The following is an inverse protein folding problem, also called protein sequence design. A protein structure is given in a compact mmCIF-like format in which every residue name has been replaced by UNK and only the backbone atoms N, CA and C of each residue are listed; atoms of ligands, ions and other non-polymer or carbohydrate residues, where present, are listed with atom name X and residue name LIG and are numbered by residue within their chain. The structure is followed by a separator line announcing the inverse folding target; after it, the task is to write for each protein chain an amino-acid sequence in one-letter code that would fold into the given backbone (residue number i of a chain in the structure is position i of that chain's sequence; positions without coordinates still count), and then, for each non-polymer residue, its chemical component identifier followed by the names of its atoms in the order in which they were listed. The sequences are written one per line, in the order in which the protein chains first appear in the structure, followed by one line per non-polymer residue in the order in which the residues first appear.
data_IF_298147149582
#
_entry.id   IF_298147149582
#
_cell.length_a   1.000
_cell.length_b   1.000
_cell.length_c   1.000
_cell.angle_alpha   90.00
_cell.angle_beta   90.00
_cell.angle_gamma   90.00
#
_symmetry.space_group_name_H-M   'P 1'
#
loop_
_entity.id
_entity.type
_entity.pdbx_description
1 polymer ?
#
# COMPACT_ATOMS: atom_id res chain seq x y z
N UNK A 1 -31.51 -3.13 12.96
CA UNK A 1 -30.73 -1.80 12.29
C UNK A 1 -29.49 -2.47 11.42
N UNK A 2 -29.91 -2.91 10.54
CA UNK A 2 -29.20 -3.28 9.27
C UNK A 2 -29.03 -2.87 7.76
N UNK A 3 -29.99 -1.99 7.16
CA UNK A 3 -30.65 -1.24 6.37
C UNK A 3 -29.96 0.19 6.56
N UNK A 4 -29.94 0.84 7.55
CA UNK A 4 -29.08 2.42 7.53
C UNK A 4 -27.52 1.99 6.83
N UNK A 5 -26.86 1.16 7.28
CA UNK A 5 -25.62 1.39 6.82
C UNK A 5 -25.20 1.15 5.11
N UNK A 6 -26.14 0.43 4.47
CA UNK A 6 -26.20 1.02 3.18
C UNK A 6 -26.98 2.06 2.45
N UNK A 7 -27.85 3.04 3.01
CA UNK A 7 -27.71 4.05 2.79
C UNK A 7 -26.31 5.32 2.55
N UNK A 8 -25.45 4.90 3.77
CA UNK A 8 -24.48 6.11 4.06
C UNK A 8 -23.29 5.90 2.75
N UNK A 9 -23.54 4.68 2.42
CA UNK A 9 -22.62 4.01 1.31
C UNK A 9 -22.87 4.82 -0.12
N UNK A 10 -24.14 4.27 -0.63
CA UNK A 10 -24.25 4.91 -1.73
C UNK A 10 -24.67 6.76 -1.94
N UNK A 11 -24.71 7.08 -0.53
CA UNK A 11 -24.91 8.92 -0.77
C UNK A 11 -23.02 9.15 -1.20
N UNK A 12 -22.06 8.38 -0.83
CA UNK A 12 -20.93 8.94 -1.31
C UNK A 12 -19.91 8.09 -2.45
N UNK A 13 -21.14 7.47 -3.25
CA UNK A 13 -20.78 7.34 -4.45
C UNK A 13 -21.33 8.11 -5.53
N UNK A 14 -21.92 9.02 -5.26
CA UNK A 14 -22.59 9.92 -5.87
C UNK A 14 -22.15 11.59 -5.77
N UNK A 15 -21.03 11.27 -5.08
CA UNK A 15 -19.98 12.40 -4.97
C UNK A 15 -18.86 12.76 -6.11
N UNK A 16 -19.33 12.64 -7.35
CA UNK A 16 -18.31 12.98 -8.57
C UNK A 16 -18.53 14.75 -8.62
N UNK A 17 -17.38 14.95 -8.09
CA UNK A 17 -17.30 16.59 -8.97
C UNK A 17 -17.49 17.22 -10.29
N UNK A 18 -19.17 17.45 -10.31
CA UNK A 18 -19.60 17.89 -11.37
C UNK A 18 -18.68 18.87 -11.97
N UNK A 19 -17.45 19.30 -13.32
CA UNK A 19 -16.95 20.80 -12.88
C UNK A 19 -17.89 21.82 -13.76
N UNK A 20 -18.59 21.97 -13.06
CA UNK A 20 -19.80 23.37 -14.38
C UNK A 20 -19.16 24.45 -14.04
N UNK A 21 -18.44 24.86 -14.78
CA UNK A 21 -18.13 26.41 -15.35
C UNK A 21 -19.72 27.20 -15.38
N UNK A 22 -19.49 28.69 -14.70
CA UNK A 22 -19.63 29.89 -15.00
C UNK A 22 -19.45 30.95 -14.20
N UNK A 23 -19.08 31.62 -14.63
CA UNK A 23 -19.41 33.40 -14.24
C UNK A 23 -19.03 33.98 -12.79
N UNK A 24 -18.21 34.57 -12.58
CA UNK A 24 -18.27 36.12 -12.61
C UNK A 24 -17.60 36.73 -11.38
N UNK A 25 -16.73 37.29 -11.42
CA UNK A 25 -16.04 38.83 -10.91
C UNK A 25 -15.08 38.98 -9.42
N UNK A 26 -13.52 38.69 -10.01
CA UNK A 26 -12.78 39.71 -9.54
C UNK A 26 -11.20 39.13 -9.35
N UNK A 27 -10.61 39.35 -10.20
CA UNK A 27 -9.05 38.95 -10.15
C UNK A 27 -8.80 39.59 -8.49
N UNK A 28 -8.72 38.88 -7.34
CA UNK A 28 -8.02 39.30 -6.53
C UNK A 28 -6.56 38.49 -6.54
N UNK A 29 -5.52 40.01 -6.88
CA UNK A 29 -4.51 39.45 -6.97
C UNK A 29 -3.71 39.45 -5.50
N UNK A 30 -3.58 37.69 -5.02
CA UNK A 30 -2.82 37.25 -4.03
C UNK A 30 -1.20 37.83 -4.43
N UNK A 31 -0.23 38.14 -3.29
CA UNK A 31 1.19 38.27 -3.97
C UNK A 31 1.36 36.91 -4.04
N UNK A 32 2.07 36.95 -5.39
CA UNK A 32 3.39 36.51 -5.95
C UNK A 32 3.93 34.71 -5.37
N UNK A 33 3.74 33.98 -6.23
CA UNK A 33 4.15 32.37 -6.28
C UNK A 33 5.45 32.70 -6.37
N UNK A 34 5.82 32.33 -4.91
CA UNK A 34 7.40 32.36 -4.62
C UNK A 34 7.76 31.14 -4.13
N UNK A 35 6.78 30.07 -3.56
CA UNK A 35 7.55 28.75 -3.75
C UNK A 35 7.06 27.99 -4.77
N UNK A 36 8.02 27.85 -5.69
CA UNK A 36 7.50 26.63 -6.77
C UNK A 36 8.34 25.15 -5.64
N UNK A 37 6.86 24.58 -6.22
CA UNK A 37 7.21 23.05 -5.65
C UNK A 37 8.33 22.81 -5.42
N UNK A 38 8.43 22.94 -3.76
CA UNK A 38 9.98 21.96 -3.23
C UNK A 38 8.52 21.18 -2.56
N UNK A 39 8.29 19.94 -3.27
CA UNK A 39 7.88 19.15 -2.83
C UNK A 39 9.39 18.29 -2.23
N UNK A 40 10.12 18.26 -1.18
CA UNK A 40 10.99 17.97 -0.49
C UNK A 40 11.17 16.71 -1.44
N UNK A 41 12.26 16.47 -1.76
CA UNK A 41 12.51 14.86 -2.28
C UNK A 41 12.91 14.18 -1.33
N UNK A 42 13.28 14.13 0.03
CA UNK A 42 13.80 13.81 0.92
C UNK A 42 12.38 13.31 2.07
N UNK A 43 11.15 13.77 1.96
CA UNK A 43 10.09 13.37 2.42
C UNK A 43 9.16 11.89 1.55
N UNK A 44 9.53 11.98 0.31
CA UNK A 44 8.51 10.92 -0.74
C UNK A 44 9.73 9.89 -0.10
N UNK A 45 11.43 9.82 -0.46
CA UNK A 45 12.46 9.21 -0.38
C UNK A 45 11.97 8.23 1.26
N UNK A 46 11.88 9.12 2.05
CA UNK A 46 11.53 8.37 4.10
C UNK A 46 10.24 7.69 3.63
N UNK A 47 9.13 7.82 2.78
CA UNK A 47 7.55 7.62 2.78
C UNK A 47 7.93 5.70 2.31
N UNK A 48 9.29 5.82 0.74
CA UNK A 48 9.54 4.80 0.36
C UNK A 48 10.24 3.92 1.17
N UNK A 49 11.48 4.31 1.92
CA UNK A 49 11.67 3.77 2.86
C UNK A 49 10.88 2.56 4.24
N UNK A 50 10.13 3.72 4.80
CA UNK A 50 8.94 2.93 5.43
C UNK A 50 8.23 2.05 4.78
N UNK A 51 7.66 2.06 3.64
CA UNK A 51 6.99 1.26 2.74
C UNK A 51 7.52 -0.01 2.56
N UNK A 52 9.33 -0.11 2.66
CA UNK A 52 9.64 -0.95 2.39
C UNK A 52 9.95 -1.76 3.50
N UNK A 53 10.34 -1.46 4.21
CA UNK A 53 10.55 -1.54 5.94
C UNK A 53 8.79 -2.67 6.11
N UNK A 54 7.83 -1.70 6.22
CA UNK A 54 6.36 -2.35 6.23
C UNK A 54 6.42 -3.82 5.17
N UNK A 55 6.66 -3.37 4.48
CA UNK A 55 6.33 -4.92 3.44
C UNK A 55 7.45 -5.93 3.83
N UNK A 56 8.89 -5.38 3.70
CA UNK A 56 9.57 -7.26 4.67
C UNK A 56 9.07 -7.52 6.03
N UNK A 57 8.82 -7.04 6.95
CA UNK A 57 7.91 -7.04 7.94
C UNK A 57 6.61 -7.93 7.90
N UNK A 58 5.61 -7.78 6.96
CA UNK A 58 4.97 -8.44 6.34
C UNK A 58 4.99 -9.92 6.09
N UNK A 59 6.08 -9.66 5.04
CA UNK A 59 6.61 -10.89 4.31
C UNK A 59 7.14 -12.20 5.16
N UNK A 60 7.49 -11.56 6.49
CA UNK A 60 8.32 -12.38 7.63
C UNK A 60 7.37 -13.04 8.28
N UNK A 61 6.03 -12.15 8.87
CA UNK A 61 5.44 -12.43 9.40
C UNK A 61 4.16 -13.64 8.90
N UNK A 62 3.83 -13.60 7.49
CA UNK A 62 3.35 -14.31 6.65
C UNK A 62 4.17 -15.42 6.71
N UNK A 63 5.53 -15.76 6.12
CA UNK A 63 6.30 -16.88 6.26
C UNK A 63 6.09 -17.66 7.90
N UNK A 64 6.33 -17.02 8.91
CA UNK A 64 6.06 -17.25 9.96
C UNK A 64 5.00 -17.95 10.33
N UNK A 65 3.76 -17.30 10.10
CA UNK A 65 2.19 -17.83 10.37
C UNK A 65 2.24 -19.22 8.88
N UNK A 66 2.75 -19.14 7.77
CA UNK A 66 3.15 -20.44 7.19
C UNK A 66 3.85 -22.04 8.11
N UNK A 67 5.15 -20.98 8.65
CA UNK A 67 5.60 -22.54 9.12
C UNK A 67 4.97 -22.47 10.37
N UNK A 68 4.32 -22.06 11.61
CA UNK A 68 2.89 -22.50 12.56
C UNK A 68 2.00 -23.06 11.57
N UNK A 69 1.76 -22.97 11.05
CA UNK A 69 0.56 -23.86 10.14
C UNK A 69 1.14 -24.97 9.49
N UNK A 70 2.25 -25.34 9.10
CA UNK A 70 2.90 -26.75 8.78
C UNK A 70 3.18 -27.44 10.51
N UNK A 71 3.51 -26.87 11.60
CA UNK A 71 3.73 -27.45 12.71
C UNK A 71 2.42 -27.91 13.52
N UNK A 72 1.24 -27.95 12.56
CA UNK A 72 -0.15 -28.14 12.94
C UNK A 72 -0.54 -29.95 12.48
N UNK A 73 -0.31 -30.93 13.48
CA UNK A 73 -0.76 -32.03 13.50
C UNK A 73 -1.88 -32.64 12.84
N UNK A 74 -2.25 -33.27 11.87
CA UNK A 74 -3.45 -34.01 10.96
C UNK A 74 -3.72 -32.91 10.38
N UNK A 75 -2.69 -31.74 9.77
CA UNK A 75 -3.05 -31.56 8.61
C UNK A 75 -3.51 -32.53 7.06
N UNK A 76 -4.14 -31.93 6.41
CA UNK A 76 -4.39 -32.43 5.00
C UNK A 76 -3.37 -32.62 3.83
N UNK A 77 -2.89 -33.67 3.30
CA UNK A 77 -1.72 -33.50 2.52
C UNK A 77 -2.14 -32.65 0.89
N UNK A 78 -3.41 -32.35 1.07
CA UNK A 78 -3.55 -31.01 -0.06
C UNK A 78 -3.18 -30.13 0.81
N UNK A 79 -3.62 -29.70 2.23
CA UNK A 79 -3.42 -28.47 2.51
C UNK A 79 -1.83 -28.32 3.06
N UNK A 80 -1.60 -29.30 2.91
CA UNK A 80 0.14 -29.13 3.21
C UNK A 80 0.89 -28.70 2.08
N UNK A 81 0.07 -29.51 0.78
CA UNK A 81 1.42 -28.98 -0.41
C UNK A 81 0.80 -27.81 -0.58
N UNK A 82 -0.44 -27.24 -0.50
CA UNK A 82 -0.78 -25.28 -0.12
C UNK A 82 -0.06 -24.83 0.43
N UNK A 83 0.52 -25.22 1.58
CA UNK A 83 1.25 -24.34 2.55
C UNK A 83 3.11 -24.43 1.78
N UNK A 84 3.40 -25.34 1.49
CA UNK A 84 4.54 -25.36 0.78
C UNK A 84 4.62 -24.84 -0.39
N UNK A 85 3.38 -24.61 -1.33
CA UNK A 85 3.50 -23.14 -2.53
C UNK A 85 3.75 -22.07 -1.81
N UNK A 86 3.01 -22.04 -0.83
CA UNK A 86 2.89 -20.25 -0.08
C UNK A 86 3.67 -19.82 0.37
N UNK A 87 4.81 -21.59 1.34
CA UNK A 87 6.05 -21.46 1.52
C UNK A 87 6.96 -20.81 0.33
N UNK A 88 7.29 -21.68 -0.96
CA UNK A 88 7.80 -21.00 -1.75
C UNK A 88 7.92 -19.53 -2.12
N UNK A 89 6.27 -19.36 -2.70
CA UNK A 89 6.10 -18.07 -3.23
C UNK A 89 6.50 -16.75 -2.26
N UNK A 90 6.88 -16.95 -0.47
CA UNK A 90 6.67 -16.13 0.47
C UNK A 90 8.32 -15.81 0.62
N UNK A 91 9.32 -16.91 0.19
CA UNK A 91 10.90 -17.08 -0.04
C UNK A 91 11.00 -15.93 -1.12
N UNK A 92 10.51 -16.54 -2.50
CA UNK A 92 10.74 -15.53 -3.55
C UNK A 92 10.41 -14.00 -3.54
N UNK A 93 9.34 -13.70 -3.30
CA UNK A 93 8.84 -12.43 -2.49
C UNK A 93 10.04 -11.96 -1.62
N UNK A 94 10.31 -12.43 -0.82
CA UNK A 94 11.65 -12.02 0.45
C UNK A 94 12.46 -11.66 -0.43
N UNK A 95 12.75 -12.58 -1.31
CA UNK A 95 14.22 -12.53 -1.92
C UNK A 95 14.44 -11.70 -2.86
N UNK A 96 12.82 -10.98 -3.36
CA UNK A 96 13.08 -9.98 -4.52
C UNK A 96 13.08 -8.78 -4.29
N UNK A 97 12.14 -8.70 -2.57
CA UNK A 97 11.62 -7.28 -1.67
C UNK A 97 13.59 -7.06 -1.33
N UNK A 98 14.05 -8.07 -0.96
CA UNK A 98 15.82 -7.46 -0.65
C UNK A 98 16.04 -7.30 -1.67
N UNK A 99 16.31 -7.85 -3.05
CA UNK A 99 17.16 -7.53 -4.61
C UNK A 99 16.73 -5.64 -4.50
N UNK A 100 15.48 -5.73 -4.49
CA UNK A 100 15.11 -4.42 -5.15
C UNK A 100 15.49 -3.06 -4.08
N UNK A 101 15.44 -3.81 -2.81
CA UNK A 101 15.65 -2.47 -1.88
C UNK A 101 17.51 -2.64 -1.64
N UNK A 102 18.18 -3.71 -2.20
CA UNK A 102 19.73 -3.34 -2.43
C UNK A 102 19.50 -2.39 -3.79
N UNK A 103 18.98 -2.62 -4.06
CA UNK A 103 19.36 -1.90 -5.95
C UNK A 103 19.18 -0.06 -5.34
N UNK A 104 17.46 -0.13 -4.95
CA UNK A 104 17.27 1.25 -4.19
C UNK A 104 18.46 1.81 -3.55
N UNK A 105 19.30 1.29 -2.34
CA UNK A 105 20.23 1.96 -1.64
C UNK A 105 21.99 1.80 -2.79
N UNK A 106 21.88 0.61 -4.09
CA UNK A 106 22.98 1.49 -4.75
C UNK A 106 23.00 2.72 -5.99
N UNK A 107 21.67 2.59 -5.82
CA UNK A 107 21.43 3.59 -6.80
C UNK A 107 21.18 5.42 -6.37
N UNK A 108 21.48 5.34 -5.00
CA UNK A 108 21.63 6.60 -4.47
C UNK A 108 23.57 6.77 -4.63
#
# INVERSE_FOLDING_TARGET
MKKILLFVFLSLLMASPALSTGTAATPVQFPDSRFPDQRFPAQDQMLDLERQQITQETLMILRDMVSVMREVKGIDPADSKRLENLSSRLDFLITRQQEISMRSRLGR
#
